data_IF_347188665681
#
_entry.id   IF_347188665681
#
_cell.length_a   1.000
_cell.length_b   1.000
_cell.length_c   1.000
_cell.angle_alpha   90.00
_cell.angle_beta   90.00
_cell.angle_gamma   90.00
#
_symmetry.space_group_name_H-M   'P 1'
#
loop_
_entity.id
_entity.type
_entity.pdbx_description
1 polymer ?
#
# COMPACT_ATOMS: atom_id res chain seq x y z
N UNK A 1 23.86 -2.86 44.79
CA UNK A 1 23.74 -4.01 42.88
C UNK A 1 23.39 -2.75 42.56
N UNK A 2 24.43 -2.78 40.99
CA UNK A 2 24.55 -1.39 39.94
C UNK A 2 22.88 -1.13 38.76
N UNK A 3 22.64 0.16 39.70
CA UNK A 3 21.96 0.59 38.39
C UNK A 3 22.09 0.88 37.35
N UNK A 4 22.12 0.19 36.37
CA UNK A 4 22.47 0.06 34.66
C UNK A 4 21.82 1.43 34.08
N UNK A 5 22.61 2.11 34.06
CA UNK A 5 22.58 3.73 33.06
C UNK A 5 21.62 3.22 32.09
N UNK A 6 20.56 3.56 31.70
CA UNK A 6 19.48 3.35 30.55
C UNK A 6 20.06 4.19 29.47
N UNK A 7 20.49 4.26 28.38
CA UNK A 7 21.58 4.75 27.50
C UNK A 7 19.89 5.67 27.12
N UNK A 8 20.35 7.59 26.83
CA UNK A 8 19.85 8.44 26.94
C UNK A 8 18.94 7.94 25.10
N UNK A 9 18.87 6.63 24.72
CA UNK A 9 17.78 6.85 23.68
C UNK A 9 16.35 6.11 23.63
N UNK A 10 16.41 6.10 24.96
CA UNK A 10 14.63 5.29 25.33
C UNK A 10 13.91 6.42 26.42
N UNK A 11 14.06 7.46 26.34
CA UNK A 11 13.41 8.44 26.58
C UNK A 11 12.09 9.05 25.61
N UNK A 12 12.09 8.59 24.18
CA UNK A 12 10.91 8.51 23.61
C UNK A 12 9.59 7.80 24.19
N UNK A 13 9.28 7.73 24.92
CA UNK A 13 7.73 7.84 25.62
C UNK A 13 6.90 8.75 25.03
N UNK A 14 6.74 8.82 24.04
CA UNK A 14 5.60 10.19 23.82
C UNK A 14 4.34 9.32 22.79
N UNK A 15 3.59 8.75 23.42
CA UNK A 15 2.26 7.91 22.14
C UNK A 15 1.72 8.92 21.13
N UNK A 16 1.85 10.27 20.97
CA UNK A 16 1.22 11.03 20.37
C UNK A 16 2.76 11.41 19.43
N UNK A 17 3.83 11.40 19.92
CA UNK A 17 5.00 11.47 19.17
C UNK A 17 5.94 10.36 18.57
N UNK A 18 5.62 8.87 18.80
CA UNK A 18 5.75 7.81 17.92
C UNK A 18 4.89 7.87 16.63
N UNK A 19 3.53 7.89 17.28
CA UNK A 19 2.51 8.26 15.99
C UNK A 19 2.79 9.40 14.91
N UNK A 20 3.05 10.67 15.38
CA UNK A 20 3.68 11.22 14.66
C UNK A 20 4.95 11.35 14.08
N UNK A 21 6.15 10.87 14.35
CA UNK A 21 7.47 10.73 14.00
C UNK A 21 7.06 9.05 13.08
N UNK A 22 6.40 8.70 13.10
CA UNK A 22 6.15 7.41 12.13
C UNK A 22 5.04 8.14 11.05
N UNK A 23 4.27 8.78 11.40
CA UNK A 23 3.71 10.05 10.23
C UNK A 23 4.57 10.77 9.34
N UNK A 24 5.34 11.24 10.45
CA UNK A 24 6.29 12.46 10.23
C UNK A 24 6.96 11.98 8.62
N UNK A 25 8.19 10.74 8.97
CA UNK A 25 8.62 9.70 8.43
C UNK A 25 7.39 9.16 7.12
N UNK A 26 6.48 9.07 6.94
CA UNK A 26 5.57 8.72 6.08
C UNK A 26 5.39 9.99 5.09
N UNK A 27 5.55 11.56 5.27
CA UNK A 27 5.03 12.61 5.07
C UNK A 27 6.06 12.88 4.50
N UNK A 28 7.16 13.01 5.05
CA UNK A 28 9.05 13.23 4.47
C UNK A 28 9.20 12.26 3.23
N UNK A 29 8.58 11.10 3.39
CA UNK A 29 8.85 10.07 1.59
C UNK A 29 7.88 10.90 0.94
N UNK A 30 6.71 11.45 0.94
CA UNK A 30 5.95 11.58 0.02
C UNK A 30 6.92 13.48 -0.21
N UNK A 31 6.91 14.13 0.99
CA UNK A 31 8.00 15.09 0.23
C UNK A 31 9.01 15.49 0.12
N UNK A 32 9.91 14.92 0.54
CA UNK A 32 11.47 15.00 -0.16
C UNK A 32 11.44 14.26 -1.40
N UNK A 33 11.34 15.25 -2.48
CA UNK A 33 12.02 15.00 -3.66
C UNK A 33 11.09 15.19 -5.17
N UNK A 34 9.72 15.28 -4.94
CA UNK A 34 8.34 15.88 -5.70
C UNK A 34 8.65 17.18 -5.64
N UNK A 35 9.55 17.87 -6.02
CA UNK A 35 9.61 18.98 -6.24
C UNK A 35 8.42 20.31 -7.12
N UNK A 36 7.83 19.89 -6.07
CA UNK A 36 6.24 20.24 -6.60
C UNK A 36 6.03 21.72 -7.09
N UNK A 37 7.18 22.19 -6.77
CA UNK A 37 7.44 23.97 -7.28
C UNK A 37 7.87 23.98 -8.64
N UNK A 38 7.96 22.95 -9.66
CA UNK A 38 8.16 22.92 -11.07
C UNK A 38 6.49 22.92 -11.72
N UNK A 39 6.12 24.23 -12.20
CA UNK A 39 4.80 24.52 -12.74
C UNK A 39 4.71 23.58 -14.23
N UNK A 40 5.70 22.82 -14.49
CA UNK A 40 5.33 21.41 -15.48
C UNK A 40 4.93 20.28 -15.12
N UNK A 41 4.88 19.75 -13.58
CA UNK A 41 4.15 18.65 -13.02
C UNK A 41 2.88 18.88 -12.97
N UNK A 42 1.69 20.26 -12.32
CA UNK A 42 0.84 20.45 -12.07
C UNK A 42 -0.20 20.37 -13.26
N UNK A 43 0.24 20.04 -14.37
CA UNK A 43 -0.39 19.99 -15.64
C UNK A 43 -1.37 19.28 -16.00
N UNK A 44 -2.95 18.80 -15.73
CA UNK A 44 -3.74 17.98 -16.42
C UNK A 44 -3.49 17.05 -16.86
N UNK A 45 -2.72 17.96 -18.70
CA UNK A 45 -2.36 16.64 -19.72
C UNK A 45 -1.07 15.50 -18.82
N UNK A 46 -0.49 16.12 -18.28
CA UNK A 46 0.57 15.20 -17.68
C UNK A 46 -0.01 13.60 -16.84
N UNK A 47 -1.27 14.11 -16.26
CA UNK A 47 -1.74 13.04 -14.87
C UNK A 47 -2.81 12.29 -16.28
N UNK A 48 -3.19 12.66 -17.13
CA UNK A 48 -4.24 12.90 -18.07
C UNK A 48 -3.67 11.39 -18.68
N UNK A 49 -2.47 11.86 -19.01
CA UNK A 49 -1.62 10.90 -20.38
C UNK A 49 -1.24 9.87 -19.65
N UNK A 50 -0.44 9.91 -18.31
CA UNK A 50 -0.24 8.70 -17.47
C UNK A 50 -1.37 7.99 -17.40
N UNK A 51 -2.64 8.64 -16.88
CA UNK A 51 -4.15 7.60 -16.75
C UNK A 51 -4.46 6.77 -17.67
N UNK A 52 -4.48 7.77 -18.69
CA UNK A 52 -4.98 7.03 -20.31
C UNK A 52 -4.01 5.74 -20.36
N UNK A 53 -2.50 5.92 -20.51
CA UNK A 53 -1.34 5.09 -20.72
C UNK A 53 -1.50 3.78 -20.29
N UNK A 54 -2.08 3.79 -18.65
CA UNK A 54 -2.28 2.81 -17.26
C UNK A 54 -3.93 2.11 -18.37
N UNK A 55 -4.79 2.88 -18.70
CA UNK A 55 -5.96 2.39 -18.81
C UNK A 55 -5.84 1.40 -20.35
N UNK A 56 -5.37 2.36 -21.65
CA UNK A 56 -5.29 1.60 -22.64
C UNK A 56 -4.29 0.31 -22.38
N UNK A 57 -4.61 -0.70 -21.99
CA UNK A 57 -3.74 -1.72 -21.95
C UNK A 57 -4.41 -3.07 -23.30
N UNK A 58 -3.16 -3.89 -23.59
CA UNK A 58 -3.07 -5.16 -23.77
C UNK A 58 -5.09 -5.80 -23.83
N UNK A 59 -5.47 -5.76 -23.21
CA UNK A 59 -6.51 -6.15 -22.54
C UNK A 59 -8.03 -5.74 -23.71
N UNK A 60 -8.10 -4.80 -23.82
CA UNK A 60 -8.57 -4.38 -24.80
C UNK A 60 -8.41 -4.53 -26.74
N UNK A 61 -8.12 -4.98 -26.82
CA UNK A 61 -7.46 -5.46 -28.65
C UNK A 61 -7.76 -6.63 -28.33
N UNK A 62 -7.57 -7.36 -27.71
CA UNK A 62 -7.36 -9.03 -27.72
C UNK A 62 -8.85 -9.66 -27.37
N UNK A 63 -9.62 -9.01 -26.43
CA UNK A 63 -10.63 -9.78 -25.46
C UNK A 63 -11.69 -9.30 -25.87
N UNK A 64 -11.67 -7.84 -26.23
CA UNK A 64 -12.93 -7.43 -26.45
C UNK A 64 -14.15 -7.87 -28.03
N UNK A 65 -13.35 -8.23 -28.88
CA UNK A 65 -13.87 -9.43 -29.67
C UNK A 65 -14.44 -10.69 -29.24
N UNK A 66 -13.46 -11.18 -28.55
CA UNK A 66 -14.09 -12.38 -28.05
C UNK A 66 -15.13 -12.81 -27.20
N UNK A 67 -15.51 -11.30 -26.35
CA UNK A 67 -16.41 -10.73 -24.97
C UNK A 67 -17.57 -10.65 -26.33
N UNK A 68 -17.45 -10.02 -27.21
CA UNK A 68 -19.11 -9.16 -28.32
C UNK A 68 -19.28 -11.14 -28.78
N UNK A 69 -18.10 -11.84 -29.14
CA UNK A 69 -18.72 -13.02 -30.27
C UNK A 69 -19.74 -13.91 -29.19
N UNK A 70 -19.02 -13.52 -27.81
CA UNK A 70 -19.33 -15.15 -27.05
C UNK A 70 -21.31 -14.38 -26.16
N UNK A 71 -21.03 -13.37 -25.80
CA UNK A 71 -21.78 -12.67 -24.72
C UNK A 71 -23.15 -11.81 -25.98
N UNK A 72 -22.42 -11.65 -26.62
CA UNK A 72 -23.43 -10.39 -27.62
C UNK A 72 -23.92 -9.00 -27.46
N UNK A 73 -23.24 -8.35 -28.30
CA UNK A 73 -23.08 -6.78 -28.23
C UNK A 73 -23.48 -6.03 -27.04
N UNK A 74 -24.98 -6.21 -27.16
CA UNK A 74 -26.08 -5.44 -26.25
C UNK A 74 -25.02 -5.83 -24.67
N UNK A 75 -25.08 -6.68 -24.00
CA UNK A 75 -24.50 -7.71 -22.77
C UNK A 75 -23.26 -7.17 -22.36
N UNK A 76 -22.25 -6.78 -23.81
CA UNK A 76 -20.97 -6.65 -23.74
C UNK A 76 -20.72 -5.34 -23.38
N UNK A 77 -21.82 -4.09 -23.88
CA UNK A 77 -21.96 -2.74 -23.76
C UNK A 77 -22.53 -2.87 -22.45
N UNK A 78 -22.91 -3.10 -21.57
CA UNK A 78 -23.79 -3.47 -20.24
C UNK A 78 -22.67 -3.98 -19.66
N UNK A 79 -21.61 -4.69 -19.73
CA UNK A 79 -20.55 -5.13 -18.52
C UNK A 79 -19.47 -3.58 -18.54
N UNK A 80 -19.31 -3.30 -20.07
CA UNK A 80 -18.58 -2.21 -19.43
C UNK A 80 -19.00 -0.98 -19.16
N UNK A 81 -20.63 -0.47 -19.04
CA UNK A 81 -20.85 0.43 -18.41
C UNK A 81 -20.68 0.36 -16.95
N UNK A 82 -21.39 -0.70 -16.53
CA UNK A 82 -20.83 -1.06 -15.12
C UNK A 82 -19.34 -0.91 -14.71
N UNK A 83 -18.96 -1.21 -15.16
CA UNK A 83 -17.20 -1.00 -14.90
C UNK A 83 -16.63 0.28 -15.03
N UNK A 84 -17.27 1.01 -16.34
CA UNK A 84 -17.56 2.78 -16.05
C UNK A 84 -17.63 2.97 -15.17
N UNK A 85 -19.05 2.84 -14.77
CA UNK A 85 -19.97 3.29 -13.13
C UNK A 85 -18.86 3.33 -11.62
N UNK A 86 -18.11 1.80 -11.29
CA UNK A 86 -17.37 1.43 -10.39
C UNK A 86 -15.82 2.40 -10.50
N UNK A 87 -15.57 2.57 -11.75
CA UNK A 87 -14.35 3.69 -11.74
C UNK A 87 -14.42 4.80 -11.76
N UNK A 88 -15.54 5.43 -11.97
CA UNK A 88 -15.82 6.43 -12.06
C UNK A 88 -16.46 6.94 -10.63
N UNK A 89 -17.15 6.32 -9.79
CA UNK A 89 -17.46 6.17 -8.28
C UNK A 89 -16.22 6.39 -7.57
N UNK A 90 -15.46 4.86 -7.89
CA UNK A 90 -14.10 4.77 -7.36
C UNK A 90 -13.38 6.63 -7.01
N UNK A 91 -13.24 7.08 -8.74
CA UNK A 91 -12.22 8.22 -8.83
C UNK A 91 -12.94 9.67 -7.99
N UNK A 92 -13.97 9.49 -7.66
CA UNK A 92 -14.38 10.35 -6.94
C UNK A 92 -14.22 10.11 -5.51
N UNK A 93 -14.41 9.01 -4.95
CA UNK A 93 -13.94 8.79 -4.00
C UNK A 93 -12.47 9.61 -3.35
N UNK A 94 -11.73 8.99 -4.34
CA UNK A 94 -10.10 9.31 -4.48
C UNK A 94 -10.16 10.71 -4.30
N UNK A 95 -10.78 11.65 -5.12
CA UNK A 95 -10.84 12.77 -5.52
C UNK A 95 -10.59 13.71 -4.31
N UNK A 96 -11.69 12.78 -3.73
CA UNK A 96 -11.88 12.91 -1.83
C UNK A 96 -11.21 13.99 -1.14
N UNK A 97 -10.26 12.37 -0.76
CA UNK A 97 -8.88 12.28 -0.54
C UNK A 97 -7.47 13.28 -0.88
N UNK A 98 -7.35 13.17 -2.07
CA UNK A 98 -6.34 13.78 -2.49
C UNK A 98 -6.58 15.75 -2.23
N UNK A 99 -8.26 16.13 -2.06
CA UNK A 99 -8.74 17.53 -1.97
C UNK A 99 -8.34 17.98 -0.46
N UNK A 100 -7.35 16.67 0.30
CA UNK A 100 -7.03 16.84 1.68
C UNK A 100 -6.01 17.59 1.94
N UNK A 101 -5.11 17.32 1.03
CA UNK A 101 -3.67 17.13 1.23
C UNK A 101 -3.11 18.16 1.79
N UNK A 102 -2.67 17.55 3.03
CA UNK A 102 -1.49 18.04 3.90
C UNK A 102 -0.13 17.28 3.48
N UNK A 103 -0.22 15.90 2.82
CA UNK A 103 0.65 15.10 3.15
C UNK A 103 0.23 14.13 1.59
N UNK A 104 1.15 13.27 0.83
CA UNK A 104 0.47 12.34 -0.45
C UNK A 104 -0.73 11.11 0.02
N UNK A 105 -1.29 10.69 -1.13
CA UNK A 105 -2.31 10.36 -0.92
C UNK A 105 -2.78 8.82 -0.12
N UNK A 106 -1.69 8.24 -0.08
CA UNK A 106 -1.45 6.86 1.17
C UNK A 106 -1.27 7.75 2.65
N UNK A 107 -0.55 8.40 2.66
CA UNK A 107 -0.61 9.47 4.07
C UNK A 107 -1.57 10.18 4.83
N UNK A 108 -2.73 10.55 3.27
CA UNK A 108 -4.06 10.89 3.88
C UNK A 108 -5.19 10.03 3.97
N UNK A 109 -4.92 8.90 3.34
CA UNK A 109 -5.86 7.23 4.04
C UNK A 109 -5.25 6.92 5.62
N UNK A 110 -3.95 6.98 5.72
CA UNK A 110 -3.65 6.77 7.22
C UNK A 110 -3.87 7.33 7.99
N UNK A 111 -4.66 8.92 8.06
CA UNK A 111 -4.88 9.44 8.96
C UNK A 111 -6.40 9.51 9.12
N UNK A 112 -7.29 8.69 8.38
CA UNK A 112 -8.53 8.63 8.41
C UNK A 112 -8.88 6.91 9.31
N UNK A 113 -7.88 5.98 8.67
CA UNK A 113 -8.13 4.58 9.13
C UNK A 113 -6.72 4.76 10.15
N UNK A 114 -6.95 3.03 10.77
CA UNK A 114 -5.92 2.61 11.78
C UNK A 114 -4.53 2.32 11.04
N UNK A 115 -3.14 2.94 10.93
CA UNK A 115 -2.46 2.43 10.18
C UNK A 115 -1.72 0.84 9.54
N UNK A 116 -2.49 0.69 10.42
CA UNK A 116 -2.40 -1.14 10.18
C UNK A 116 -3.23 -1.57 8.70
N UNK A 117 -4.64 -0.89 8.30
CA UNK A 117 -5.46 -1.18 7.67
C UNK A 117 -5.08 -0.56 6.50
N UNK A 118 -4.41 0.98 6.61
CA UNK A 118 -3.88 1.55 5.44
C UNK A 118 -2.49 1.32 4.86
N UNK A 119 -1.85 0.37 6.03
CA UNK A 119 -0.63 -0.25 5.09
C UNK A 119 -1.00 -1.34 4.51
N UNK A 120 -2.12 -2.22 4.57
CA UNK A 120 -2.54 -3.31 4.40
C UNK A 120 -4.03 -3.24 2.93
N UNK A 121 -3.75 -2.04 2.66
CA UNK A 121 -4.48 -1.11 1.15
C UNK A 121 -3.49 -0.95 0.52
N UNK A 122 -2.22 -0.28 1.17
CA UNK A 122 -0.80 -0.21 0.03
C UNK A 122 -0.04 -1.35 -0.53
N UNK A 123 0.07 -2.49 0.20
CA UNK A 123 0.34 -3.87 0.41
C UNK A 123 -0.84 -4.47 -0.92
N UNK A 124 -1.68 -4.17 -1.13
CA UNK A 124 -2.66 -4.88 -2.22
C UNK A 124 -2.56 -4.29 -3.29
N UNK A 125 -2.74 -2.78 -3.38
CA UNK A 125 -1.54 -2.06 -4.22
C UNK A 125 -0.73 -2.48 -4.86
N UNK A 126 0.49 -2.59 -4.32
CA UNK A 126 1.47 -3.27 -4.88
C UNK A 126 1.50 -4.35 -5.42
N UNK A 127 0.68 -5.08 -4.79
CA UNK A 127 0.36 -6.56 -5.33
C UNK A 127 -0.21 -6.78 -6.57
N UNK A 128 -1.22 -6.07 -6.81
CA UNK A 128 -2.15 -5.61 -8.21
C UNK A 128 -1.37 -4.77 -8.97
N UNK A 129 -0.32 -4.03 -8.93
CA UNK A 129 0.52 -3.24 -9.73
C UNK A 129 1.16 -4.45 -10.16
N UNK A 130 2.07 -6.01 -9.17
CA UNK A 130 3.22 -6.80 -9.70
C UNK A 130 2.10 -7.58 -10.89
N UNK A 131 1.10 -7.92 -10.53
CA UNK A 131 -0.18 -8.91 -11.23
C UNK A 131 -0.43 -8.14 -12.78
N UNK A 132 -0.34 -6.68 -12.75
CA UNK A 132 -1.51 -6.18 -14.07
C UNK A 132 0.10 -6.22 -15.27
N UNK A 133 1.41 -5.95 -14.37
CA UNK A 133 2.90 -5.92 -15.53
C UNK A 133 3.05 -7.13 -15.87
N UNK A 134 2.90 -8.38 -14.68
CA UNK A 134 2.46 -9.88 -15.35
C UNK A 134 1.54 -10.07 -16.54
N UNK A 135 0.58 -9.65 -16.29
CA UNK A 135 -0.73 -9.74 -17.55
C UNK A 135 -0.50 -9.25 -18.27
N UNK A 136 0.39 -8.29 -18.90
CA UNK A 136 1.06 -7.12 -19.55
C UNK A 136 2.01 -7.91 -20.39
N UNK A 137 2.87 -8.55 -20.14
CA UNK A 137 3.91 -9.15 -20.56
C UNK A 137 3.32 -10.46 -21.02
N UNK A 138 2.24 -11.14 -20.45
CA UNK A 138 2.05 -12.47 -21.04
C UNK A 138 1.04 -11.76 -22.30
N UNK A 139 0.02 -11.16 -22.47
CA UNK A 139 -0.50 -10.45 -23.38
C UNK A 139 0.25 -10.27 -24.80
N UNK A 140 1.36 -9.25 -24.15
CA UNK A 140 2.40 -9.18 -25.24
C UNK A 140 2.48 -10.44 -25.71
N UNK A 141 2.85 -11.22 -24.81
CA UNK A 141 3.83 -12.64 -25.47
C UNK A 141 2.61 -13.76 -26.34
N UNK A 142 1.31 -13.88 -25.94
CA UNK A 142 0.37 -14.08 -26.14
C UNK A 142 0.45 -13.70 -28.20
N UNK A 143 0.28 -12.42 -28.25
CA UNK A 143 0.21 -11.45 -29.39
C UNK A 143 1.43 -12.30 -30.47
N UNK A 144 2.46 -12.03 -29.76
CA UNK A 144 3.77 -12.21 -30.60
C UNK A 144 3.70 -13.80 -31.01
N UNK A 145 3.32 -14.64 -29.87
CA UNK A 145 3.51 -16.26 -30.43
C UNK A 145 2.57 -16.71 -31.27
N UNK A 146 1.43 -15.75 -31.20
CA UNK A 146 0.16 -16.01 -32.46
C UNK A 146 0.69 -15.72 -33.66
N UNK A 147 1.17 -14.26 -33.93
CA UNK A 147 2.28 -13.97 -34.85
C UNK A 147 3.31 -14.79 -35.55
N UNK A 148 4.48 -15.20 -34.70
CA UNK A 148 4.98 -16.12 -34.86
C UNK A 148 4.40 -17.58 -35.55
N UNK A 149 3.50 -18.11 -34.84
CA UNK A 149 2.95 -19.17 -35.33
C UNK A 149 1.87 -19.18 -36.78
N UNK A 150 1.67 -18.08 -37.08
CA UNK A 150 1.04 -17.35 -38.44
C UNK A 150 1.95 -17.76 -39.72
N UNK A 151 3.13 -17.19 -38.63
CA UNK A 151 4.36 -16.75 -40.00
C UNK A 151 5.34 -18.26 -40.33
N UNK A 152 4.83 -19.18 -39.71
CA UNK A 152 5.51 -20.89 -39.90
C UNK A 152 6.65 -20.93 -38.75
N UNK A 153 7.33 -20.09 -37.68
CA UNK A 153 8.14 -20.06 -37.26
C UNK A 153 7.60 -20.41 -35.66
N UNK A 154 7.86 -21.57 -35.25
CA UNK A 154 7.81 -22.51 -34.36
C UNK A 154 8.84 -22.32 -32.87
N UNK A 155 9.29 -21.95 -31.87
CA UNK A 155 10.41 -21.86 -31.21
C UNK A 155 10.38 -23.76 -30.47
N UNK A 156 9.32 -23.92 -29.59
CA UNK A 156 9.24 -25.42 -29.51
C UNK A 156 7.87 -26.10 -29.57
N UNK A 157 6.96 -25.45 -29.33
CA UNK A 157 5.21 -25.74 -28.97
C UNK A 157 4.29 -24.96 -29.56
N UNK A 158 4.75 -23.91 -29.87
CA UNK A 158 3.73 -22.71 -30.22
C UNK A 158 2.99 -22.86 -29.43
N UNK A 159 2.63 -23.05 -27.84
CA UNK A 159 1.64 -22.98 -27.40
C UNK A 159 1.87 -22.72 -25.73
N UNK A 160 1.92 -23.16 -24.84
CA UNK A 160 1.78 -22.42 -23.59
C UNK A 160 3.41 -22.33 -22.81
N UNK A 161 4.11 -23.08 -23.29
CA UNK A 161 5.88 -23.25 -23.36
C UNK A 161 6.39 -21.84 -24.20
N UNK A 162 6.50 -21.51 -25.33
CA UNK A 162 6.68 -20.53 -26.06
C UNK A 162 6.27 -19.22 -25.46
N UNK A 163 4.74 -19.31 -24.88
CA UNK A 163 4.52 -17.99 -24.14
C UNK A 163 5.33 -18.00 -22.47
N UNK A 164 5.47 -18.69 -22.09
CA UNK A 164 6.31 -18.98 -20.70
C UNK A 164 7.52 -18.00 -21.49
N UNK A 165 8.71 -18.28 -21.95
CA UNK A 165 9.66 -17.91 -22.40
C UNK A 165 9.69 -16.53 -23.14
N UNK A 166 8.69 -16.35 -23.73
CA UNK A 166 8.69 -15.25 -24.32
C UNK A 166 8.12 -14.01 -23.58
N UNK A 167 7.24 -14.62 -22.62
CA UNK A 167 6.69 -13.54 -21.34
C UNK A 167 7.67 -13.10 -20.18
N UNK A 168 8.68 -14.52 -20.25
CA UNK A 168 10.01 -14.04 -19.28
C UNK A 168 11.29 -13.61 -19.76
N UNK A 169 11.40 -13.25 -21.29
CA UNK A 169 12.43 -12.89 -21.70
C UNK A 169 11.85 -11.31 -21.56
N UNK A 170 10.78 -11.24 -21.96
CA UNK A 170 10.17 -9.40 -22.15
C UNK A 170 9.98 -9.03 -20.99
N UNK A 171 9.29 -9.83 -20.08
CA UNK A 171 9.45 -9.27 -18.53
C UNK A 171 10.67 -8.41 -18.05
N UNK A 172 11.75 -9.49 -18.16
CA UNK A 172 13.19 -9.38 -18.22
C UNK A 172 13.66 -7.53 -18.30
N UNK A 173 13.55 -8.21 -19.70
CA UNK A 173 14.33 -7.03 -20.77
C UNK A 173 14.11 -5.83 -20.19
N UNK A 174 12.16 -5.48 -20.55
CA UNK A 174 11.67 -4.40 -19.50
C UNK A 174 11.95 -3.93 -18.49
N UNK A 175 12.33 -5.02 -17.48
CA UNK A 175 12.79 -4.50 -16.00
C UNK A 175 13.97 -4.16 -16.00
N UNK A 176 15.23 -4.36 -17.06
CA UNK A 176 16.63 -4.30 -17.20
C UNK A 176 16.42 -3.22 -17.63
N UNK A 177 15.56 -2.50 -18.81
CA UNK A 177 15.24 -1.47 -18.97
C UNK A 177 15.09 -0.45 -18.20
N UNK A 178 13.95 -0.76 -16.70
CA UNK A 178 13.61 0.42 -16.29
C UNK A 178 14.72 0.35 -14.85
N UNK A 179 15.61 -0.64 -14.56
CA UNK A 179 16.56 -0.16 -13.58
C UNK A 179 17.83 0.41 -14.54
N UNK A 180 18.21 0.56 -15.93
CA UNK A 180 18.92 1.58 -16.50
C UNK A 180 18.57 2.47 -16.45
N UNK A 181 17.31 3.44 -16.44
CA UNK A 181 16.66 4.66 -17.00
C UNK A 181 17.00 4.88 -15.60
N UNK A 182 17.53 4.94 -14.25
CA UNK A 182 17.34 5.41 -13.26
C UNK A 182 18.35 6.56 -13.17
N UNK A 183 18.81 7.52 -13.93
CA UNK A 183 19.92 8.31 -14.29
C UNK A 183 18.56 9.34 -14.27
N UNK A 184 17.64 9.80 -15.10
CA UNK A 184 17.01 11.09 -15.25
C UNK A 184 16.23 11.28 -14.92
N UNK A 185 14.87 9.81 -15.37
CA UNK A 185 13.28 10.19 -14.82
C UNK A 185 12.66 9.21 -14.73
N UNK A 186 11.59 9.52 -13.34
CA UNK A 186 10.95 8.50 -12.67
C UNK A 186 11.37 7.67 -11.78
N UNK A 187 11.19 8.62 -10.48
CA UNK A 187 10.39 8.07 -9.40
C UNK A 187 9.30 7.02 -9.43
N UNK A 188 10.02 5.53 -9.63
CA UNK A 188 8.82 4.61 -9.55
C UNK A 188 8.14 4.35 -8.44
N UNK A 189 6.63 4.88 -9.03
CA UNK A 189 5.88 5.31 -7.88
C UNK A 189 5.43 3.42 -6.86
N UNK A 190 5.97 2.52 -7.36
CA UNK A 190 6.22 1.73 -6.69
C UNK A 190 7.60 1.22 -5.65
N UNK A 191 8.41 1.58 -5.57
CA UNK A 191 9.55 2.03 -5.32
C UNK A 191 9.03 2.95 -3.51
N UNK A 192 8.46 4.08 -4.10
CA UNK A 192 8.09 4.91 -2.72
C UNK A 192 6.79 4.45 -2.38
N UNK A 193 5.65 3.63 -2.92
CA UNK A 193 5.03 2.66 -2.17
C UNK A 193 5.51 1.59 -0.65
N UNK A 194 6.12 0.74 -1.26
CA UNK A 194 7.40 -0.04 -0.72
C UNK A 194 8.00 0.31 0.46
N UNK A 195 8.28 1.75 0.48
CA UNK A 195 9.08 2.54 0.98
C UNK A 195 8.51 2.84 2.59
N UNK A 196 7.23 3.58 2.15
CA UNK A 196 6.32 3.89 2.74
C UNK A 196 5.03 2.89 3.29
N UNK A 197 5.48 1.63 3.27
CA UNK A 197 5.37 0.97 3.71
C UNK A 197 5.98 0.00 4.97
N UNK A 198 7.43 0.25 4.78
CA UNK A 198 8.60 -0.21 5.48
C UNK A 198 9.06 0.97 6.58
N UNK A 199 9.15 1.98 6.51
CA UNK A 199 9.33 2.89 7.42
C UNK A 199 8.10 3.37 8.40
N UNK A 200 6.99 2.01 8.50
CA UNK A 200 6.42 1.57 9.72
C UNK A 200 7.31 0.85 10.48
N UNK A 201 7.96 0.97 11.22
CA UNK A 201 8.37 0.08 12.38
C UNK A 201 7.63 -1.04 13.07
N UNK A 202 7.87 -1.95 12.63
CA UNK A 202 7.14 -3.22 13.56
C UNK A 202 6.09 -3.83 13.07
N UNK A 203 5.89 -3.28 11.71
CA UNK A 203 4.15 -3.96 11.47
C UNK A 203 4.75 -5.38 10.69
N UNK A 204 5.54 -5.23 10.15
CA UNK A 204 6.19 -7.26 8.99
C UNK A 204 7.40 -6.91 9.30
N UNK A 205 7.98 -7.87 10.07
CA UNK A 205 9.58 -8.26 10.38
C UNK A 205 10.69 -8.22 9.27
N UNK A 206 11.65 -7.72 9.28
CA UNK A 206 12.09 -7.36 8.09
C UNK A 206 12.59 -6.40 7.17
N UNK A 207 11.04 -6.20 6.74
CA UNK A 207 10.77 -5.14 5.75
C UNK A 207 11.45 -4.25 5.72
N UNK A 208 11.60 -3.58 7.20
CA UNK A 208 12.85 -2.37 7.25
C UNK A 208 14.13 -2.45 6.19
N UNK A 209 15.16 -3.38 6.16
CA UNK A 209 15.98 -4.06 5.26
C UNK A 209 15.70 -3.92 3.76
N UNK A 210 14.01 -4.01 3.60
CA UNK A 210 13.78 -3.70 2.03
C UNK A 210 13.72 -2.51 1.63
N UNK A 211 13.20 -1.62 2.76
CA UNK A 211 12.55 -0.16 2.48
C UNK A 211 13.78 0.36 2.45
N UNK A 212 15.50 -0.26 2.69
CA UNK A 212 16.43 1.39 2.93
C UNK A 212 16.47 1.46 1.45
N UNK A 213 16.53 2.88 1.38
CA UNK A 213 16.99 3.64 0.03
C UNK A 213 18.61 3.57 0.49
N UNK A 214 19.11 3.55 -1.42
CA UNK A 214 20.02 3.51 -1.07
C UNK A 214 20.55 4.81 -2.97
N UNK A 215 21.85 6.05 -2.19
CA UNK A 215 22.01 6.30 -2.90
C UNK A 215 21.62 8.04 -2.89
N UNK A 216 21.80 9.15 -3.22
CA UNK A 216 21.47 10.26 -3.11
C UNK A 216 20.47 10.74 -3.01
N UNK A 217 19.48 9.34 -4.06
CA UNK A 217 17.74 10.11 -4.04
C UNK A 217 17.20 9.23 -3.69
N UNK A 218 17.86 8.35 -2.45
CA UNK A 218 16.69 6.90 -1.20
C UNK A 218 16.34 6.42 -2.29
N UNK A 219 16.67 6.05 -3.70
CA UNK A 219 16.05 4.89 -4.11
C UNK A 219 16.15 3.33 -3.47
N UNK A 220 14.90 2.44 -3.39
CA UNK A 220 14.71 1.46 -2.70
C UNK A 220 15.09 0.39 -3.39
N UNK A 221 16.24 -0.20 -3.89
CA UNK A 221 17.07 -1.01 -5.12
C UNK A 221 16.53 -2.00 -4.86
N UNK A 222 16.01 -2.82 -3.39
CA UNK A 222 16.14 -4.31 -3.35
C UNK A 222 14.52 -4.41 -3.11
N UNK A 223 13.88 -3.56 -2.40
CA UNK A 223 12.40 -3.76 -2.93
C UNK A 223 11.88 -3.71 -4.00
N UNK A 224 12.37 -2.88 -5.29
CA UNK A 224 12.77 -3.21 -6.37
C UNK A 224 13.03 -4.48 -7.27
N UNK A 225 14.21 -5.13 -6.25
CA UNK A 225 14.66 -6.42 -7.21
C UNK A 225 13.48 -7.72 -6.71
N UNK A 226 12.75 -7.92 -5.35
CA UNK A 226 11.93 -8.25 -4.76
C UNK A 226 10.58 -7.72 -5.85
N UNK A 227 10.07 -7.26 -6.14
CA UNK A 227 8.78 -7.22 -6.89
C UNK A 227 9.22 -7.49 -8.02
N UNK A 228 10.68 -6.92 -8.95
CA UNK A 228 10.68 -7.78 -10.00
C UNK A 228 10.58 -9.43 -9.84
N UNK A 229 11.34 -10.17 -9.07
CA UNK A 229 11.49 -11.74 -8.75
C UNK A 229 9.66 -12.05 -8.98
N UNK A 230 9.08 -11.23 -8.09
CA UNK A 230 7.38 -11.45 -7.64
C UNK A 230 6.78 -11.20 -9.34
N UNK A 231 6.68 -10.70 -9.94
CA UNK A 231 6.49 -10.31 -11.61
C UNK A 231 7.28 -11.26 -12.54
N UNK A 232 8.10 -11.87 -12.32
CA UNK A 232 8.82 -13.20 -13.54
C UNK A 232 8.22 -14.46 -12.44
N UNK A 233 7.73 -14.11 -11.11
CA UNK A 233 6.70 -15.71 -11.08
C UNK A 233 5.70 -15.93 -11.24
N UNK A 234 4.60 -14.16 -11.58
CA UNK A 234 3.59 -14.65 -11.84
C UNK A 234 3.74 -14.61 -13.55
N UNK A 235 4.13 -14.02 -14.30
CA UNK A 235 4.48 -14.09 -15.39
C UNK A 235 4.63 -15.85 -16.00
N UNK A 236 5.66 -16.69 -15.43
CA UNK A 236 5.74 -18.11 -15.57
C UNK A 236 3.96 -19.16 -15.37
N UNK A 237 2.88 -18.61 -15.06
CA UNK A 237 1.43 -19.23 -15.12
C UNK A 237 1.49 -19.55 -16.42
N UNK A 238 1.34 -18.04 -17.37
CA UNK A 238 1.38 -18.35 -19.03
C UNK A 238 -0.28 -19.06 -19.06
N UNK A 239 -0.86 -18.00 -18.37
CA UNK A 239 -2.48 -18.21 -18.37
C UNK A 239 -3.12 -17.10 -18.69
N UNK A 240 -3.16 -16.07 -19.67
CA UNK A 240 -4.18 -14.91 -19.58
C UNK A 240 -4.70 -14.63 -18.74
N UNK A 241 -6.42 -15.69 -18.89
CA UNK A 241 -7.20 -15.31 -18.41
C UNK A 241 -7.52 -16.02 -17.25
N UNK A 242 -6.57 -16.90 -16.56
CA UNK A 242 -6.59 -17.12 -14.75
C UNK A 242 -5.41 -15.75 -14.29
N UNK A 243 -4.83 -15.78 -15.03
CA UNK A 243 -4.10 -14.03 -14.69
C UNK A 243 -4.86 -12.76 -14.54
N UNK A 244 -5.83 -12.07 -15.52
CA UNK A 244 -6.89 -11.48 -15.65
C UNK A 244 -7.62 -11.50 -14.21
N UNK A 245 -8.18 -13.01 -13.88
CA UNK A 245 -9.53 -12.77 -13.01
C UNK A 245 -8.77 -12.41 -11.52
N UNK A 246 -7.42 -13.26 -11.49
CA UNK A 246 -6.77 -12.69 -9.82
C UNK A 246 -6.55 -11.20 -9.97
N UNK A 247 -5.72 -10.92 -11.28
CA UNK A 247 -5.74 -9.56 -11.24
C UNK A 247 -6.64 -8.62 -10.78
N UNK A 248 -8.20 -8.80 -11.73
CA UNK A 248 -9.70 -8.28 -11.11
C UNK A 248 -10.16 -8.46 -9.56
N UNK A 249 -9.43 -9.28 -9.10
CA UNK A 249 -10.06 -9.60 -7.80
C UNK A 249 -9.09 -8.59 -6.54
N UNK A 250 -7.97 -8.59 -6.82
CA UNK A 250 -7.23 -7.69 -6.21
C UNK A 250 -7.30 -6.44 -6.13
N UNK A 251 -7.96 -6.01 -7.35
CA UNK A 251 -7.62 -4.33 -7.80
C UNK A 251 -9.38 -4.28 -7.34
N UNK A 252 -10.23 -4.92 -7.36
CA UNK A 252 -11.63 -4.94 -7.02
C UNK A 252 -11.85 -4.90 -5.62
N UNK A 253 -11.41 -5.77 -4.70
CA UNK A 253 -10.81 -5.45 -3.14
C UNK A 253 -10.28 -4.28 -2.91
N UNK A 254 -8.87 -3.64 -3.35
CA UNK A 254 -8.95 -2.36 -3.28
C UNK A 254 -9.69 -1.17 -3.36
N UNK A 255 -9.99 -1.06 -4.61
CA UNK A 255 -11.56 -0.17 -4.68
C UNK A 255 -12.39 -0.54 -3.91
N UNK A 256 -13.14 -1.70 -2.66
CA UNK A 256 -13.82 -2.03 -2.14
C UNK A 256 -12.95 -1.47 -0.58
N UNK A 257 -12.24 -1.24 -0.67
CA UNK A 257 -11.85 -0.78 1.13
C UNK A 257 -11.57 0.44 0.79
N UNK A 258 -11.13 0.84 -0.17
CA UNK A 258 -11.02 3.04 -0.87
C UNK A 258 -12.36 2.92 -0.46
N UNK A 259 -13.10 2.73 -0.78
CA UNK A 259 -14.57 3.14 -1.07
C UNK A 259 -15.23 3.40 0.66
N UNK A 260 -14.77 2.14 0.76
CA UNK A 260 -15.30 1.82 2.70
C UNK A 260 -14.65 2.36 3.58
N UNK A 261 -13.56 3.11 3.26
CA UNK A 261 -12.65 4.08 4.17
C UNK A 261 -13.14 5.57 4.02
N UNK A 262 -13.46 5.89 2.43
CA UNK A 262 -13.91 7.06 1.82
C UNK A 262 -15.40 6.93 3.26
N UNK A 263 -15.99 6.05 3.54
CA UNK A 263 -17.17 6.11 4.08
C UNK A 263 -17.04 6.33 5.43
N UNK A 264 -16.09 5.59 5.86
CA UNK A 264 -15.85 5.64 7.83
C UNK A 264 -15.13 7.19 7.99
N UNK A 265 -14.42 7.43 6.85
CA UNK A 265 -14.09 8.95 6.94
C UNK A 265 -14.87 10.05 6.89
N UNK A 266 -15.77 9.65 6.27
CA UNK A 266 -16.89 10.86 6.01
C UNK A 266 -17.63 10.87 7.31
N UNK A 267 -18.02 9.74 8.49
CA UNK A 267 -18.81 9.48 9.53
C UNK A 267 -17.66 10.34 10.23
N UNK A 268 -16.52 10.19 10.40
CA UNK A 268 -15.60 10.61 11.62
C UNK A 268 -15.35 12.21 11.60
N UNK A 269 -15.25 13.01 10.38
CA UNK A 269 -14.86 14.11 10.31
C UNK A 269 -15.95 15.16 9.46
N UNK A 270 -16.06 16.02 10.14
CA UNK A 270 -17.16 17.16 9.45
C UNK A 270 -17.05 18.21 8.12
N UNK A 271 -15.58 18.15 8.24
CA UNK A 271 -14.78 18.83 6.98
C UNK A 271 -15.84 18.29 5.94
N UNK A 272 -16.29 19.40 4.74
CA UNK A 272 -17.05 19.12 3.16
C UNK A 272 -15.59 18.53 2.32
N UNK A 273 -15.81 17.37 2.00
CA UNK A 273 -14.96 16.70 0.95
C UNK A 273 -15.26 16.85 -0.17
N UNK A 274 -14.49 16.38 -1.20
CA UNK A 274 -15.08 16.86 -2.71
C UNK A 274 -16.53 17.32 -2.64
N UNK A 275 -16.78 18.26 -4.11
CA UNK A 275 -18.28 18.43 -3.93
C UNK A 275 -19.05 17.83 -4.51
N UNK A 276 -18.79 16.70 -4.90
CA UNK A 276 -19.61 15.41 -5.82
C UNK A 276 -19.37 13.72 -4.91
N UNK A 277 -18.68 14.50 -4.00
CA UNK A 277 -18.68 13.05 -2.95
C UNK A 277 -19.69 13.07 -2.25
N UNK A 278 -20.99 12.05 -1.91
CA UNK A 278 -21.62 11.48 -0.92
C UNK A 278 -21.80 10.33 -0.42
N UNK A 279 -21.58 10.36 0.82
CA UNK A 279 -21.66 8.96 1.89
C UNK A 279 -22.13 8.07 1.21
N UNK A 280 -23.00 7.70 1.04
CA UNK A 280 -24.08 6.61 0.56
C UNK A 280 -23.60 6.37 -0.59
N UNK A 281 -22.99 6.76 -1.59
CA UNK A 281 -22.35 6.40 -2.56
C UNK A 281 -21.44 5.67 -2.44
N UNK A 282 -20.35 6.06 -1.55
CA UNK A 282 -19.26 5.43 -1.37
C UNK A 282 -19.46 4.04 -0.86
N UNK A 283 -20.53 4.08 0.19
CA UNK A 283 -21.05 2.39 0.91
C UNK A 283 -21.80 1.65 -0.42
N UNK A 284 -22.40 2.57 -1.07
CA UNK A 284 -22.57 1.54 -2.30
C UNK A 284 -21.84 0.81 -3.43
N UNK A 285 -21.02 1.50 -3.39
CA UNK A 285 -20.00 1.25 -4.31
C UNK A 285 -19.03 0.19 -3.56
N UNK A 286 -18.70 0.49 -2.38
CA UNK A 286 -18.03 -0.96 -1.40
C UNK A 286 -19.18 -2.12 -1.92
N UNK A 287 -20.05 -2.07 -1.45
CA UNK A 287 -21.19 -3.36 -1.76
C UNK A 287 -20.79 -3.58 -3.30
N UNK A 288 -21.28 -2.86 -4.32
CA UNK A 288 -20.87 -3.29 -5.97
C UNK A 288 -19.70 -3.95 -5.97
N UNK A 289 -18.92 -3.33 -5.64
CA UNK A 289 -17.27 -4.58 -5.44
C UNK A 289 -17.34 -5.36 -4.49
N UNK A 290 -18.14 -5.67 -3.72
CA UNK A 290 -17.90 -6.98 -2.80
C UNK A 290 -18.90 -7.80 -3.79
N UNK A 291 -19.81 -7.60 -4.45
CA UNK A 291 -20.69 -8.45 -5.83
C UNK A 291 -20.19 -8.69 -6.87
N UNK A 292 -19.33 -7.97 -7.37
CA UNK A 292 -18.33 -7.92 -8.23
C UNK A 292 -17.28 -8.73 -8.66
N UNK A 293 -16.29 -9.18 -6.95
CA UNK A 293 -15.89 -9.93 -6.60
C UNK A 293 -16.30 -11.52 -6.47
N UNK A 294 -17.83 -11.74 -5.92
CA UNK A 294 -18.04 -12.76 -5.33
C UNK A 294 -18.67 -13.61 -7.21
N UNK A 295 -18.95 -12.95 -7.73
CA UNK A 295 -19.49 -12.83 -9.55
C UNK A 295 -18.50 -13.31 -10.18
N UNK A 296 -17.49 -12.93 -9.79
CA UNK A 296 -15.51 -13.34 -11.12
C UNK A 296 -16.05 -14.89 -10.85
N UNK A 297 -15.56 -15.31 -9.38
CA UNK A 297 -15.49 -16.80 -9.37
C UNK A 297 -15.35 -16.86 -7.46
N UNK A 298 -16.63 -17.40 -7.10
CA UNK A 298 -16.80 -17.62 -5.59
C UNK A 298 -15.01 -18.35 -4.43
N UNK A 299 -14.61 -19.37 -5.72
CA UNK A 299 -13.61 -20.12 -4.94
C UNK A 299 -12.20 -19.36 -4.90
N UNK A 300 -11.80 -18.38 -6.01
CA UNK A 300 -10.69 -17.48 -5.93
C UNK A 300 -10.79 -16.33 -4.34
N UNK A 301 -12.14 -16.10 -4.46
CA UNK A 301 -12.90 -14.80 -3.71
C UNK A 301 -12.61 -15.26 -2.60
N UNK A 302 -13.37 -16.49 -1.87
CA UNK A 302 -13.65 -17.19 -0.26
C UNK A 302 -11.43 -17.10 -0.08
N UNK A 303 -10.75 -17.62 -0.70
CA UNK A 303 -9.32 -17.85 -0.75
C UNK A 303 -8.96 -16.48 -0.41
N UNK A 304 -9.21 -15.29 -1.27
CA UNK A 304 -9.18 -14.13 -1.18
C UNK A 304 -9.25 -13.44 0.34
N UNK A 305 -10.38 -13.78 0.59
CA UNK A 305 -10.78 -13.29 1.53
C UNK A 305 -10.03 -13.80 2.80
N UNK A 306 -9.92 -15.33 3.10
CA UNK A 306 -9.34 -15.98 4.21
C UNK A 306 -8.02 -15.38 4.01
N UNK A 307 -7.17 -14.80 3.27
CA UNK A 307 -5.77 -14.38 3.13
C UNK A 307 -5.63 -13.27 3.99
N UNK A 308 -6.55 -12.00 3.41
CA UNK A 308 -7.22 -10.70 4.13
C UNK A 308 -7.28 -10.85 5.43
N UNK A 309 -8.20 -11.90 5.42
CA UNK A 309 -8.98 -12.15 7.36
C UNK A 309 -7.15 -12.46 8.04
N UNK A 310 -6.72 -13.55 7.36
CA UNK A 310 -5.27 -13.82 8.11
C UNK A 310 -4.79 -12.56 9.02
N UNK A 311 -3.97 -12.06 7.41
CA UNK A 311 -3.23 -10.62 7.37
C UNK A 311 -3.67 -9.71 8.23
N UNK A 312 -4.95 -9.39 8.45
CA UNK A 312 -5.58 -8.55 9.32
C UNK A 312 -5.17 -9.02 10.63
N UNK A 313 -5.90 -10.00 10.74
CA UNK A 313 -5.69 -10.56 12.64
C UNK A 313 -4.24 -11.08 12.56
N UNK A 314 -3.37 -11.03 11.73
CA UNK A 314 -1.58 -10.99 12.40
C UNK A 314 -1.46 -9.57 12.32
N UNK A 315 -2.10 -8.66 11.61
CA UNK A 315 -1.60 -6.76 11.97
C UNK A 315 -1.95 -6.39 13.23
N UNK A 316 -3.76 -7.52 13.51
CA UNK A 316 -3.75 -6.27 14.60
C UNK A 316 -3.58 -7.22 16.15
N UNK A 317 -3.02 -8.67 16.37
CA UNK A 317 -2.38 -9.63 17.21
C UNK A 317 -1.36 -8.54 17.30
N UNK A 318 -0.63 -8.34 15.98
CA UNK A 318 0.90 -7.53 16.59
C UNK A 318 0.31 -6.01 16.79
N UNK A 319 0.10 -5.34 16.54
CA UNK A 319 -0.55 -4.70 17.17
C UNK A 319 -1.07 -4.32 18.88
N UNK A 320 -1.73 -5.39 19.00
CA UNK A 320 -1.94 -5.72 20.16
C UNK A 320 -0.67 -5.71 21.48
N UNK A 321 0.25 -6.40 20.86
CA UNK A 321 1.56 -7.10 21.30
C UNK A 321 2.12 -5.42 21.46
N UNK A 322 2.67 -4.54 20.50
CA UNK A 322 3.00 -3.15 20.87
C UNK A 322 2.38 -2.58 21.81
N UNK A 323 0.83 -2.90 21.60
CA UNK A 323 0.43 -1.33 22.96
C UNK A 323 0.41 -2.50 24.24
N UNK A 324 0.33 -3.50 23.88
CA UNK A 324 0.63 -4.21 25.55
C UNK A 324 2.04 -3.74 26.30
N UNK A 325 3.03 -3.97 25.19
CA UNK A 325 4.37 -3.37 26.05
C UNK A 325 4.17 -1.79 26.08
N UNK A 326 3.74 -1.15 25.56
CA UNK A 326 3.45 0.28 25.46
C UNK A 326 3.18 0.87 26.78
N UNK A 327 1.48 0.05 26.69
CA UNK A 327 0.81 0.26 28.28
C UNK A 327 1.14 0.19 29.49
N UNK A 328 2.29 -0.79 29.31
CA UNK A 328 2.94 -1.12 30.56
C UNK A 328 3.91 -0.32 30.77
N UNK A 329 4.66 0.89 30.10
CA UNK A 329 5.52 1.96 30.44
C UNK A 329 4.58 3.28 30.58
N UNK A 330 3.42 3.33 30.13
CA UNK A 330 2.56 4.08 29.95
C UNK A 330 1.65 4.39 31.12
N UNK A 331 1.67 3.11 31.73
CA UNK A 331 0.85 3.24 33.27
C UNK A 331 1.70 3.56 33.95
N UNK A 332 3.19 3.55 34.04
CA UNK A 332 4.08 3.62 35.05
C UNK A 332 4.24 5.40 35.38
N UNK A 333 4.50 5.64 33.62
CA UNK A 333 4.08 7.28 33.49
C UNK A 333 3.01 7.61 34.19
N UNK A 334 1.80 7.52 33.62
CA UNK A 334 0.54 8.29 34.26
C UNK A 334 0.32 7.90 35.52
N UNK A 335 1.10 7.19 36.34
CA UNK A 335 1.36 6.79 37.84
C UNK A 335 1.89 7.92 38.41
N UNK A 336 3.01 8.43 37.60
CA UNK A 336 4.04 9.42 37.96
C UNK A 336 3.89 10.52 37.95
N UNK A 337 3.20 10.34 37.07
CA UNK A 337 2.28 12.08 36.45
C UNK A 337 1.57 12.33 37.48
N UNK A 338 0.83 11.11 37.83
CA UNK A 338 -0.30 11.56 38.73
C UNK A 338 0.20 12.01 39.94
N UNK A 339 1.08 11.70 40.49
CA UNK A 339 1.84 11.47 41.93
C UNK A 339 2.58 12.75 41.75
N UNK A 340 3.24 13.59 40.91
CA UNK A 340 3.60 15.15 40.09
C UNK A 340 2.52 15.45 40.66
N UNK A 341 1.86 15.47 39.64
CA UNK A 341 0.08 16.91 39.60
C UNK A 341 -0.33 16.55 41.05
N UNK A 342 -0.52 15.78 42.02
CA UNK A 342 -0.83 15.60 43.23
C UNK A 342 -0.06 16.65 44.62
N UNK A 343 1.39 16.17 44.37
CA UNK A 343 2.40 16.98 45.20
C UNK A 343 2.15 18.48 44.88
N UNK A 344 2.27 18.70 43.48
CA UNK A 344 1.62 20.32 42.85
C UNK A 344 0.62 21.05 43.82
N UNK A 345 -0.37 19.80 43.94
CA UNK A 345 -1.78 20.46 44.71
C UNK A 345 -1.58 20.63 46.41
N UNK A 346 -0.54 20.40 47.27
CA UNK A 346 0.30 20.08 48.45
C UNK A 346 0.68 21.61 48.57
N UNK A 347 0.39 22.36 49.27
CA UNK A 347 0.12 23.65 49.86
C UNK A 347 0.96 24.13 51.05
N UNK A 348 1.54 22.55 51.93
CA UNK A 348 2.18 22.24 52.71
C UNK A 348 3.27 23.01 52.49
N UNK A 349 4.17 23.57 53.00
CA UNK A 349 5.80 24.34 53.07
C UNK A 349 6.45 23.78 54.09
N UNK A 350 6.32 22.31 54.08
CA UNK A 350 7.26 21.91 55.32
C UNK A 350 8.40 21.05 54.75
N UNK A 351 9.58 21.70 54.93
CA UNK A 351 11.18 21.36 54.74
C UNK A 351 11.53 20.00 54.99
N UNK A 352 11.36 19.48 54.46
CA UNK A 352 12.25 18.20 54.79
C UNK A 352 13.16 17.40 53.81
N UNK A 353 14.25 17.79 54.37
CA UNK A 353 15.73 16.97 53.74
C UNK A 353 15.98 16.15 53.27
N UNK A 354 16.03 16.38 51.56
CA UNK A 354 15.94 14.85 50.69
C UNK A 354 17.35 14.43 50.85
N UNK A 355 17.59 13.08 51.95
CA UNK A 355 19.03 12.76 51.57
C UNK A 355 19.35 11.94 50.47
N UNK A 356 20.27 12.38 49.98
CA UNK A 356 20.38 11.86 48.27
C UNK A 356 20.85 10.39 48.73
N UNK A 357 20.70 8.93 47.79
CA UNK A 357 21.37 7.91 48.26
C UNK A 357 22.49 7.74 47.44
N UNK A 358 23.22 8.74 48.85
CA UNK A 358 25.08 8.17 48.36
C UNK A 358 25.06 7.49 50.11
N UNK A 359 25.68 6.07 50.14
CA UNK A 359 26.20 5.70 51.25
C UNK A 359 25.89 4.44 52.14
N UNK A 360 24.49 3.78 51.48
CA UNK A 360 24.26 2.73 52.01
C UNK A 360 24.12 1.40 50.86
N UNK A 361 24.83 2.07 50.24
CA UNK A 361 25.56 0.54 49.42
C UNK A 361 26.75 -0.15 49.54
N UNK A 362 26.98 0.65 50.88
CA UNK A 362 28.99 0.09 51.44
C UNK A 362 28.59 -0.76 52.78
N UNK A 363 28.08 -0.78 53.29
CA UNK A 363 27.14 -1.42 54.76
C UNK A 363 26.87 -3.24 54.72
N UNK A 364 26.43 -3.30 53.43
CA UNK A 364 26.02 -4.46 53.07
C UNK A 364 27.33 -5.85 52.71
N UNK A 365 27.84 -5.43 52.10
CA UNK A 365 28.95 -5.88 52.00
C UNK A 365 30.47 -6.95 53.38
N UNK A 366 30.09 -6.24 54.37
CA UNK A 366 30.77 -6.92 55.55
C UNK A 366 30.13 -7.90 56.22
#
# INVERSE_FOLDING_TARGET
MGVKRISPKVQDCIDVRFYRVSFRNFQDLDGEGLDITSDHQRNWKHVFVRCLQHMIGVIIFIRIQWITEQVGLGLTVGFILLAAIVSVLTTITIAAFCTEQRNGFFATIATYCSPGVSAGITVLYVISNVIAYACFSIGFAETLVNFLRNSGFHMIDASSNDMRIVSLLFCINVMAAAMLRSKENFRCRLGVLVLAVGRCPGLVPGWDKLTRGYGKEDNPRKAYVVISIAAVIMSMLADFNRVASILTIYYLSTYCLLNYIAFMASLKTDKPMFRFFKRWVALFTSFLCVHLILAVSWELTNAAILTFFKFYIFIKWKQSQLKGDQKIVGSSYNTALGGLKNMGRETEFGYKPQRKPLIMGLIAGL
#
